data_IF_123035826252
#
_entry.id   IF_123035826252
#
_cell.length_a   1.000
_cell.length_b   1.000
_cell.length_c   1.000
_cell.angle_alpha   90.00
_cell.angle_beta   90.00
_cell.angle_gamma   90.00
#
_symmetry.space_group_name_H-M   'P 1'
#
loop_
_entity.id
_entity.type
_entity.pdbx_description
1 polymer ?
#
# COMPACT_ATOMS: atom_id res chain seq x y z
N UNK A 1 22.00 -6.71 -10.65
CA UNK A 1 20.20 -6.33 -10.43
C UNK A 1 19.71 -6.56 -9.70
N UNK A 2 19.57 -5.53 -8.34
CA UNK A 2 18.78 -6.32 -7.35
C UNK A 2 17.55 -6.05 -7.99
N UNK A 3 16.23 -7.39 -7.50
CA UNK A 3 15.15 -7.54 -8.32
C UNK A 3 14.51 -6.62 -7.37
N UNK A 4 13.78 -5.59 -7.27
CA UNK A 4 13.10 -4.94 -6.03
C UNK A 4 12.00 -5.38 -6.22
N UNK A 5 11.47 -6.63 -6.77
CA UNK A 5 10.10 -7.29 -6.39
C UNK A 5 10.59 -8.75 -6.29
N UNK A 6 9.29 -9.41 -5.87
CA UNK A 6 8.86 -10.82 -5.37
C UNK A 6 7.56 -11.05 -5.58
N UNK A 7 7.57 -12.68 -6.12
CA UNK A 7 6.07 -12.93 -6.39
C UNK A 7 5.92 -14.03 -5.05
N UNK A 8 4.38 -13.52 -4.54
CA UNK A 8 4.30 -14.91 -3.66
C UNK A 8 3.12 -15.10 -3.44
N UNK A 9 2.66 -16.23 -3.82
CA UNK A 9 1.12 -16.73 -3.43
C UNK A 9 0.39 -15.93 -5.11
N UNK A 10 1.08 -16.35 -5.93
CA UNK A 10 0.98 -15.07 -7.30
C UNK A 10 0.37 -14.20 -7.00
N UNK A 11 1.03 -12.95 -6.36
CA UNK A 11 0.80 -11.77 -5.86
C UNK A 11 2.28 -11.35 -6.03
N UNK A 12 2.32 -9.94 -6.41
CA UNK A 12 3.56 -8.99 -6.61
C UNK A 12 4.28 -8.26 -5.51
N UNK A 13 4.82 -8.34 -5.00
CA UNK A 13 5.47 -7.34 -4.08
C UNK A 13 6.77 -6.31 -4.13
N UNK A 14 6.64 -5.62 -3.68
CA UNK A 14 7.98 -4.51 -3.85
C UNK A 14 8.89 -4.94 -2.06
N UNK A 15 10.20 -4.80 -2.64
CA UNK A 15 10.75 -4.74 -1.36
C UNK A 15 11.19 -3.51 -0.90
N UNK A 16 10.70 -3.10 0.36
CA UNK A 16 11.34 -1.93 0.85
C UNK A 16 12.39 -1.51 1.87
N UNK A 17 13.15 -0.88 1.28
CA UNK A 17 14.05 -0.17 2.38
C UNK A 17 14.55 -1.18 3.64
N UNK A 18 13.69 -1.18 4.37
CA UNK A 18 13.54 -1.50 6.03
C UNK A 18 12.51 -2.76 6.03
N UNK A 19 12.67 -3.94 4.77
CA UNK A 19 12.28 -5.30 4.89
C UNK A 19 11.18 -5.06 4.66
N UNK A 20 9.65 -4.63 5.24
CA UNK A 20 8.63 -4.52 4.73
C UNK A 20 7.93 -5.40 3.11
N UNK A 21 7.64 -6.10 2.73
CA UNK A 21 6.68 -6.16 1.63
C UNK A 21 5.92 -5.52 1.64
N UNK A 22 6.02 -4.27 0.29
CA UNK A 22 4.63 -3.83 0.09
C UNK A 22 4.21 -4.70 -0.82
N UNK A 23 2.56 -4.90 -0.76
CA UNK A 23 1.93 -5.60 -1.42
C UNK A 23 1.36 -4.31 -3.41
N UNK A 24 1.62 -5.21 -4.10
CA UNK A 24 1.52 -4.41 -5.01
C UNK A 24 -0.22 -4.69 -5.42
N UNK A 25 -0.61 -3.55 -6.08
CA UNK A 25 -1.87 -3.72 -6.70
C UNK A 25 -2.37 -2.96 -7.76
N UNK A 26 -3.52 -3.67 -8.45
CA UNK A 26 -3.40 -3.05 -10.14
C UNK A 26 -4.07 -1.40 -9.93
N UNK A 27 -4.09 -0.94 -10.53
CA UNK A 27 -4.46 0.58 -10.82
C UNK A 27 -6.56 0.86 -10.88
N UNK A 28 -7.24 -0.22 -11.38
CA UNK A 28 -8.69 -0.33 -10.77
C UNK A 28 -8.98 -0.08 -9.16
N UNK A 29 -8.02 -0.79 -8.55
CA UNK A 29 -8.22 -1.42 -6.94
C UNK A 29 -7.59 -0.38 -5.98
N UNK A 30 -6.36 0.81 -7.24
CA UNK A 30 -5.99 1.72 -5.94
C UNK A 30 -6.88 3.00 -5.53
N UNK A 31 -8.32 3.00 -6.45
CA UNK A 31 -9.08 4.51 -5.90
C UNK A 31 -9.81 3.93 -4.58
N UNK A 32 -9.80 2.28 -4.91
CA UNK A 32 -11.29 1.19 -4.29
C UNK A 32 -9.84 1.39 -2.54
N UNK A 33 -9.33 1.22 -2.85
CA UNK A 33 -8.38 1.27 -1.67
C UNK A 33 -8.20 2.65 -0.97
N UNK A 34 -7.85 3.03 -1.70
CA UNK A 34 -7.89 5.02 -0.72
C UNK A 34 -8.74 5.32 -0.72
N UNK A 35 -10.20 5.24 -0.99
CA UNK A 35 -11.68 5.65 -0.39
C UNK A 35 -11.36 4.56 0.96
N UNK A 36 -11.33 3.26 1.22
CA UNK A 36 -11.64 2.62 2.11
C UNK A 36 -10.25 3.03 3.15
N UNK A 37 -9.69 3.17 2.96
CA UNK A 37 -8.26 3.80 3.65
C UNK A 37 -8.75 5.35 4.23
N UNK A 38 -9.07 6.02 3.00
CA UNK A 38 -9.81 7.54 3.51
C UNK A 38 -10.73 7.45 4.34
N UNK A 39 -12.30 6.59 4.19
CA UNK A 39 -13.12 6.51 4.81
C UNK A 39 -12.64 5.85 6.34
N UNK A 40 -12.28 4.52 6.48
CA UNK A 40 -11.69 4.85 7.71
C UNK A 40 -11.16 5.49 8.48
N UNK A 41 -10.47 6.27 7.82
CA UNK A 41 -9.52 7.65 8.24
C UNK A 41 -10.35 8.96 8.86
N UNK A 42 -11.43 8.72 7.90
CA UNK A 42 -12.05 9.92 8.09
C UNK A 42 -13.18 9.87 9.42
N UNK A 43 -13.51 8.58 9.81
CA UNK A 43 -13.89 8.22 11.08
C UNK A 43 -13.34 8.90 12.16
N UNK A 44 -12.10 9.08 12.14
CA UNK A 44 -11.25 9.69 13.03
C UNK A 44 -10.11 10.43 12.30
N UNK A 45 -10.78 11.77 12.12
CA UNK A 45 -9.74 12.27 10.99
C UNK A 45 -8.03 12.66 11.04
N UNK A 46 -7.48 11.55 10.44
CA UNK A 46 -6.09 11.72 11.27
C UNK A 46 -6.21 12.43 9.16
N UNK A 47 -4.81 13.21 9.08
CA UNK A 47 -4.22 13.86 7.68
C UNK A 47 -3.75 13.31 6.74
N UNK A 48 -3.86 13.54 5.81
CA UNK A 48 -3.30 12.86 4.39
C UNK A 48 -1.85 12.26 4.25
N UNK A 49 -1.03 12.89 5.13
CA UNK A 49 0.75 12.37 6.18
C UNK A 49 0.46 10.86 6.37
N UNK A 50 -0.74 10.45 7.47
CA UNK A 50 -0.86 9.48 8.30
C UNK A 50 -1.33 8.39 6.89
N UNK A 51 -2.07 8.77 6.11
CA UNK A 51 -3.04 8.02 5.12
C UNK A 51 -1.97 7.14 4.47
N UNK A 52 -0.80 8.15 3.68
CA UNK A 52 0.64 7.46 3.02
C UNK A 52 1.33 6.55 4.23
N UNK A 53 1.39 7.05 5.48
CA UNK A 53 2.28 5.78 6.19
C UNK A 53 1.32 4.28 6.27
N UNK A 54 0.18 4.52 6.47
CA UNK A 54 -0.66 3.20 6.41
C UNK A 54 -0.18 2.72 5.26
N UNK A 55 -0.32 3.08 4.10
CA UNK A 55 -0.08 2.50 2.28
C UNK A 55 1.00 2.10 2.60
N UNK A 56 2.22 3.00 2.96
CA UNK A 56 4.01 2.23 2.92
C UNK A 56 4.07 1.58 3.90
#
# INVERSE_FOLDING_TARGET
MTNYYTLLDNRLYKRGLSRPLLKCVAQPWTTTIMAEVHDSICSNHIGGRLLAAKIL
#
